data_IF_985831293236
#
_entry.id   IF_985831293236
#
_cell.length_a   1.000
_cell.length_b   1.000
_cell.length_c   1.000
_cell.angle_alpha   90.00
_cell.angle_beta   90.00
_cell.angle_gamma   90.00
#
_symmetry.space_group_name_H-M   'P 1'
#
loop_
_entity.id
_entity.type
_entity.pdbx_description
1 polymer ?
#
# COMPACT_ATOMS: atom_id res chain seq x y z
N UNK A 1 -3.16 -11.57 29.63
CA UNK A 1 -3.70 -10.16 29.64
C UNK A 1 -2.57 -9.36 28.19
N UNK A 2 -1.39 -9.02 28.72
CA UNK A 2 -0.49 -8.12 28.49
C UNK A 2 -0.68 -8.56 26.47
N UNK A 3 -0.43 -9.30 26.19
CA UNK A 3 -0.39 -10.40 25.21
C UNK A 3 -1.92 -9.95 24.33
N UNK A 4 -3.10 -9.92 24.58
CA UNK A 4 -4.60 -9.82 24.27
C UNK A 4 -4.23 -8.28 24.21
N UNK A 5 -3.83 -7.05 24.95
CA UNK A 5 -3.71 -5.77 25.10
C UNK A 5 -3.22 -5.19 23.65
N UNK A 6 -1.74 -5.74 23.71
CA UNK A 6 -0.99 -5.15 22.38
C UNK A 6 -1.45 -5.69 21.34
N UNK A 7 -2.54 -6.87 21.34
CA UNK A 7 -2.81 -7.08 19.69
C UNK A 7 -3.94 -6.09 19.88
N UNK A 8 -5.16 -6.09 20.45
CA UNK A 8 -5.49 -4.97 20.57
C UNK A 8 -5.31 -3.57 19.42
N UNK A 9 -4.02 -3.45 20.37
CA UNK A 9 -3.75 -1.66 20.34
C UNK A 9 -3.14 -1.95 19.18
N UNK A 10 -2.26 -2.62 18.26
CA UNK A 10 -1.81 -2.98 16.75
C UNK A 10 -3.76 -2.89 15.76
N UNK A 11 -4.16 -3.45 16.39
CA UNK A 11 -5.56 -4.02 15.70
C UNK A 11 -6.67 -2.63 15.45
N UNK A 12 -6.11 -2.10 16.01
CA UNK A 12 -7.29 -0.21 15.97
C UNK A 12 -6.89 0.29 15.19
N UNK A 13 -5.61 0.58 14.59
CA UNK A 13 -5.28 1.44 13.31
C UNK A 13 -5.81 1.01 12.06
N UNK A 14 -5.75 -0.58 12.08
CA UNK A 14 -6.51 -1.13 11.01
C UNK A 14 -7.94 -1.20 10.82
N UNK A 15 -8.42 -1.51 11.97
CA UNK A 15 -9.56 -1.02 11.65
C UNK A 15 -10.22 -0.01 11.57
N UNK A 16 -9.93 1.21 11.94
CA UNK A 16 -10.31 2.19 12.09
C UNK A 16 -10.51 2.57 10.43
N UNK A 17 -9.09 2.38 9.82
CA UNK A 17 -8.66 2.58 8.32
C UNK A 17 -9.76 1.63 7.30
N UNK A 18 -9.81 0.71 7.72
CA UNK A 18 -11.05 -0.27 6.96
C UNK A 18 -12.32 0.03 7.14
N UNK A 19 -12.61 0.95 8.20
CA UNK A 19 -13.86 1.12 8.66
C UNK A 19 -13.94 2.82 7.94
N UNK A 20 -12.76 3.42 8.11
CA UNK A 20 -12.62 4.91 7.40
C UNK A 20 -12.85 4.68 6.18
N UNK A 21 -12.37 3.44 5.04
CA UNK A 21 -12.19 3.86 3.73
C UNK A 21 -13.38 3.02 3.20
N UNK A 22 -14.02 2.35 3.59
CA UNK A 22 -15.55 1.68 3.82
C UNK A 22 -16.76 2.54 3.89
N UNK A 23 -16.46 3.44 4.48
CA UNK A 23 -17.73 4.47 4.85
C UNK A 23 -17.31 5.74 3.94
N UNK A 24 -16.39 6.20 3.52
CA UNK A 24 -16.07 6.80 2.63
C UNK A 24 -15.65 7.40 1.23
N UNK A 25 -15.35 5.94 0.88
CA UNK A 25 -14.59 5.93 -0.55
C UNK A 25 -15.85 5.96 -1.69
N UNK A 26 -15.20 6.60 -2.39
CA UNK A 26 -16.84 6.56 -3.69
C UNK A 26 -16.36 6.35 -5.20
N UNK A 27 -16.91 5.12 -5.79
CA UNK A 27 -15.98 4.79 -6.85
C UNK A 27 -16.22 5.42 -7.85
N UNK A 28 -15.70 6.47 -7.85
CA UNK A 28 -15.22 7.63 -9.68
C UNK A 28 -13.68 7.57 -9.46
N UNK A 29 -13.27 7.68 -10.37
CA UNK A 29 -11.72 7.67 -10.81
C UNK A 29 -11.43 9.68 -10.47
N UNK A 30 -10.22 10.22 -10.09
CA UNK A 30 -10.14 10.93 -10.16
C UNK A 30 -8.84 11.76 -10.55
N UNK A 31 -8.76 12.96 -11.13
CA UNK A 31 -7.37 13.68 -10.99
C UNK A 31 -6.73 12.85 -12.07
N UNK A 32 -5.36 12.11 -11.67
CA UNK A 32 -4.41 11.34 -12.58
C UNK A 32 -5.25 10.23 -12.77
N UNK A 33 -6.27 9.38 -12.04
CA UNK A 33 -6.48 8.07 -12.09
C UNK A 33 -7.68 8.22 -13.47
N UNK A 34 -8.01 9.80 -13.78
CA UNK A 34 -9.04 10.00 -15.16
C UNK A 34 -8.04 9.99 -15.98
N UNK A 35 -6.98 10.44 -16.04
CA UNK A 35 -5.82 9.94 -17.17
C UNK A 35 -5.51 9.04 -17.60
N UNK A 36 -5.95 7.73 -16.98
CA UNK A 36 -5.93 6.34 -17.92
C UNK A 36 -6.75 6.16 -18.05
N UNK A 37 -7.90 6.95 -18.46
CA UNK A 37 -8.81 6.53 -19.68
C UNK A 37 -8.18 6.29 -20.86
N UNK A 38 -7.75 6.68 -21.26
CA UNK A 38 -6.91 6.53 -22.57
C UNK A 38 -6.59 5.17 -23.10
N UNK A 39 -5.83 4.96 -22.28
CA UNK A 39 -5.01 3.47 -21.82
C UNK A 39 -6.19 1.99 -22.15
N UNK A 40 -7.22 2.45 -20.81
CA UNK A 40 -7.78 1.52 -20.75
C UNK A 40 -8.92 1.17 -22.24
N UNK A 41 -9.06 2.44 -22.73
CA UNK A 41 -9.68 2.63 -24.23
C UNK A 41 -9.16 1.41 -25.23
N UNK A 42 -7.31 1.78 -25.09
CA UNK A 42 -6.98 1.07 -26.16
C UNK A 42 -6.41 -0.25 -25.35
N UNK A 43 -6.54 -1.09 -24.41
CA UNK A 43 -6.84 -2.09 -23.99
C UNK A 43 -7.93 -2.68 -24.63
N UNK A 44 -9.38 -2.37 -24.28
CA UNK A 44 -10.47 -2.67 -24.24
C UNK A 44 -10.57 -3.22 -25.99
N UNK A 45 -10.22 -2.07 -26.75
CA UNK A 45 -10.01 -2.38 -28.42
C UNK A 45 -9.05 -3.40 -28.68
N UNK A 46 -8.35 -4.07 -28.11
CA UNK A 46 -6.84 -5.17 -28.24
C UNK A 46 -5.82 -4.11 -29.36
N UNK A 47 -6.06 -2.84 -29.19
CA UNK A 47 -4.72 -1.96 -29.61
C UNK A 47 -3.55 -1.54 -29.02
N UNK A 48 -3.43 -2.13 -27.10
CA UNK A 48 -2.21 -1.97 -26.27
C UNK A 48 -1.24 -2.21 -26.85
N UNK A 49 -0.32 -1.34 -26.85
CA UNK A 49 1.23 -1.88 -26.93
C UNK A 49 1.78 -1.79 -25.50
N UNK A 50 3.07 -1.61 -25.65
CA UNK A 50 4.43 -1.73 -24.17
C UNK A 50 4.31 -0.24 -24.25
N UNK A 51 4.67 0.35 -25.47
CA UNK A 51 4.50 2.00 -25.70
C UNK A 51 4.00 2.80 -24.77
N UNK A 52 2.55 2.23 -24.82
CA UNK A 52 1.82 2.93 -23.90
C UNK A 52 1.31 2.73 -22.46
N UNK A 53 2.35 1.58 -21.75
CA UNK A 53 2.84 1.44 -20.39
C UNK A 53 3.83 2.14 -19.71
N UNK A 54 4.71 2.55 -20.79
CA UNK A 54 6.55 3.04 -20.83
C UNK A 54 5.88 4.47 -20.74
N UNK A 55 4.94 5.31 -21.84
CA UNK A 55 4.72 6.69 -21.60
C UNK A 55 4.28 6.85 -20.58
N UNK A 56 4.99 8.79 -20.69
CA UNK A 56 4.95 9.20 -19.24
C UNK A 56 4.06 9.84 -18.88
N UNK A 57 3.23 9.65 -17.82
CA UNK A 57 2.12 10.01 -16.86
C UNK A 57 2.68 11.25 -15.84
N UNK A 58 2.61 12.08 -16.27
CA UNK A 58 3.04 13.35 -15.61
C UNK A 58 5.01 13.50 -15.19
N UNK A 59 4.89 13.56 -16.42
CA UNK A 59 6.05 13.24 -16.46
C UNK A 59 7.27 12.35 -15.65
N UNK A 60 6.63 11.47 -15.49
CA UNK A 60 7.06 9.69 -14.50
C UNK A 60 6.84 8.81 -15.44
N UNK A 61 7.57 7.70 -15.80
CA UNK A 61 7.41 6.79 -16.25
C UNK A 61 6.55 5.32 -15.14
N UNK A 62 5.47 4.98 -15.11
CA UNK A 62 4.90 4.52 -13.49
C UNK A 62 4.85 3.31 -14.69
N UNK A 63 5.12 2.71 -14.86
CA UNK A 63 5.31 0.96 -15.54
C UNK A 63 4.44 -0.02 -14.88
N UNK A 64 4.93 -0.53 -14.06
CA UNK A 64 4.08 -1.41 -12.89
C UNK A 64 2.93 -0.66 -12.61
N UNK A 65 3.05 0.82 -11.66
CA UNK A 65 1.27 1.33 -11.58
C UNK A 65 0.42 1.07 -12.40
N UNK A 66 0.80 1.13 -13.56
CA UNK A 66 0.25 1.37 -14.62
C UNK A 66 -0.43 0.01 -14.67
N UNK A 67 0.40 -1.43 -14.97
CA UNK A 67 -0.10 -2.93 -15.28
C UNK A 67 -0.95 -3.06 -14.03
N UNK A 68 -0.40 -3.08 -12.58
CA UNK A 68 -1.48 -3.24 -11.25
C UNK A 68 -3.00 -2.84 -11.87
N UNK A 69 -2.92 -1.14 -11.87
CA UNK A 69 -4.12 -1.06 -12.06
C UNK A 69 -5.19 -1.02 -13.55
N UNK A 70 -4.68 -1.43 -14.30
CA UNK A 70 -5.10 -1.58 -15.31
C UNK A 70 -5.83 -3.04 -15.27
N UNK A 71 -5.21 -4.35 -14.42
CA UNK A 71 -5.53 -5.73 -14.37
C UNK A 71 -6.41 -5.83 -13.46
N UNK A 72 -6.49 -4.71 -12.17
CA UNK A 72 -7.70 -4.25 -11.29
C UNK A 72 -8.47 -3.45 -11.73
N UNK A 73 -8.62 -2.55 -12.65
CA UNK A 73 -9.87 -2.03 -13.72
C UNK A 73 -10.54 -2.83 -14.02
N UNK A 74 -9.67 -3.91 -15.32
CA UNK A 74 -10.61 -4.39 -15.87
C UNK A 74 -11.36 -5.79 -14.89
N UNK A 75 -10.35 -6.25 -14.06
CA UNK A 75 -11.43 -6.93 -13.02
C UNK A 75 -12.76 -6.93 -12.46
N UNK A 76 -12.52 -5.78 -12.08
CA UNK A 76 -13.37 -5.18 -11.37
C UNK A 76 -14.34 -4.04 -11.65
N UNK A 77 -14.62 -3.77 -13.29
CA UNK A 77 -15.07 -2.61 -13.97
C UNK A 77 -15.59 -1.28 -13.64
N UNK A 78 -13.57 -1.41 -13.75
CA UNK A 78 -13.33 -0.19 -12.67
C UNK A 78 -13.40 0.44 -11.53
N UNK A 79 -13.73 -0.26 -10.90
CA UNK A 79 -14.21 -0.29 -9.34
C UNK A 79 -13.12 -0.02 -8.33
N UNK A 80 -12.59 1.57 -8.47
CA UNK A 80 -11.66 1.71 -7.71
C UNK A 80 -11.39 1.49 -6.40
N UNK A 81 -12.34 0.51 -5.56
CA UNK A 81 -12.33 0.29 -4.34
C UNK A 81 -11.00 -1.02 -4.28
N UNK A 82 -11.23 -1.41 -5.31
CA UNK A 82 -10.50 -2.91 -5.77
C UNK A 82 -9.03 -2.12 -5.30
N UNK A 83 -8.43 -0.94 -5.73
CA UNK A 83 -7.46 -0.35 -5.44
C UNK A 83 -7.37 0.11 -4.15
N UNK A 84 -7.81 0.60 -3.69
CA UNK A 84 -8.11 1.00 -1.82
C UNK A 84 -7.62 -0.23 -1.23
N UNK A 85 -8.54 -1.03 -1.51
CA UNK A 85 -8.06 -2.10 -0.71
C UNK A 85 -6.75 -3.13 -0.91
N UNK A 86 -6.38 -3.04 -2.28
CA UNK A 86 -4.87 -3.13 -2.51
C UNK A 86 -3.87 -2.33 -2.02
N UNK A 87 -4.11 -1.31 -1.54
CA UNK A 87 -3.58 0.23 -0.92
C UNK A 87 -3.16 -0.40 0.84
N UNK A 88 -4.65 -0.69 1.38
CA UNK A 88 -4.59 -1.02 2.39
C UNK A 88 -3.57 -2.69 2.72
N UNK A 89 -4.16 -3.49 1.81
CA UNK A 89 -3.10 -4.29 2.16
C UNK A 89 -1.70 -4.50 2.24
N UNK A 90 -1.13 -3.59 0.98
CA UNK A 90 0.41 -3.10 1.24
C UNK A 90 0.89 -2.45 1.88
N UNK A 91 0.11 -1.74 2.62
CA UNK A 91 0.03 -0.73 4.19
C UNK A 91 0.73 -1.71 4.86
N UNK A 92 -0.04 -2.64 5.00
CA UNK A 92 -0.12 -3.79 6.49
C UNK A 92 0.80 -4.47 6.11
N UNK A 93 1.30 -4.98 5.00
CA UNK A 93 2.37 -5.66 4.38
C UNK A 93 3.55 -4.90 4.77
N UNK A 94 3.70 -3.68 4.70
CA UNK A 94 4.95 -3.18 4.81
C UNK A 94 5.26 -3.00 5.81
N UNK A 95 3.95 -2.31 7.08
CA UNK A 95 3.80 -2.49 8.43
C UNK A 95 4.71 -3.83 9.02
N UNK A 96 3.86 -5.07 8.66
CA UNK A 96 4.46 -6.14 8.74
C UNK A 96 6.06 -6.57 8.91
N UNK A 97 6.95 -6.18 7.72
CA UNK A 97 7.92 -6.44 7.35
C UNK A 97 9.05 -5.37 8.10
N UNK A 98 8.73 -4.25 8.62
CA UNK A 98 9.20 -2.85 9.52
C UNK A 98 8.75 -3.45 10.78
N UNK A 99 7.89 -4.27 10.87
CA UNK A 99 8.30 -4.95 12.42
C UNK A 99 8.91 -6.34 12.59
N UNK A 100 9.13 -6.73 11.38
CA UNK A 100 10.06 -8.43 11.27
C UNK A 100 11.31 -7.32 11.40
N UNK A 101 11.75 -6.22 10.63
CA UNK A 101 13.01 -6.00 10.78
C UNK A 101 13.71 -5.27 12.08
N UNK A 102 12.54 -4.20 12.61
CA UNK A 102 12.71 -3.72 14.09
C UNK A 102 13.01 -5.28 15.03
N UNK A 103 12.04 -5.97 14.94
CA UNK A 103 12.43 -7.14 15.71
C UNK A 103 13.90 -8.35 15.60
N UNK A 104 14.21 -7.60 14.60
CA UNK A 104 16.24 -8.10 14.36
C UNK A 104 17.28 -7.38 14.88
N UNK A 105 17.03 -6.39 15.47
CA UNK A 105 17.78 -5.37 16.24
C UNK A 105 17.66 -5.08 17.25
N UNK A 106 16.62 -5.75 18.19
CA UNK A 106 16.36 -5.86 19.39
C UNK A 106 17.03 -6.78 20.62
N UNK A 107 17.18 -6.69 21.02
CA UNK A 107 17.94 -7.35 22.57
C UNK A 107 16.98 -8.28 23.22
N UNK A 108 15.76 -7.91 23.05
CA UNK A 108 14.27 -8.19 23.96
C UNK A 108 13.07 -7.81 23.09
N UNK A 109 12.55 -8.50 22.52
CA UNK A 109 11.68 -8.56 22.08
C UNK A 109 9.91 -8.47 23.20
N UNK A 110 10.49 -8.46 24.15
CA UNK A 110 9.73 -8.35 25.19
C UNK A 110 9.34 -6.92 25.70
N UNK A 111 10.25 -6.06 25.24
CA UNK A 111 10.60 -4.47 25.78
C UNK A 111 9.32 -3.77 25.35
N UNK A 112 8.44 -2.85 26.61
CA UNK A 112 7.65 -2.52 26.49
C UNK A 112 7.96 -1.13 25.83
N UNK A 113 9.06 -0.60 25.42
CA UNK A 113 9.42 0.36 24.73
C UNK A 113 9.81 0.10 22.93
N UNK A 114 10.09 -0.92 22.86
CA UNK A 114 9.80 -2.06 21.52
C UNK A 114 8.66 -1.82 20.84
N UNK A 115 7.60 -2.27 21.77
CA UNK A 115 6.22 -2.47 21.66
C UNK A 115 5.86 -0.82 21.45
N UNK A 116 5.84 0.17 21.93
CA UNK A 116 5.35 1.45 21.86
C UNK A 116 6.02 2.38 20.67
N UNK A 117 7.25 1.77 20.31
CA UNK A 117 7.82 2.60 19.09
C UNK A 117 7.16 2.04 17.58
N UNK A 118 6.86 0.11 17.87
CA UNK A 118 6.42 -0.18 16.98
C UNK A 118 4.69 -0.05 16.58
N UNK A 119 3.96 0.24 18.03
CA UNK A 119 2.41 0.58 17.74
C UNK A 119 2.52 2.45 17.56
N UNK A 120 3.69 3.09 18.06
CA UNK A 120 3.13 4.13 17.08
C UNK A 120 3.73 4.71 15.42
N UNK A 121 4.69 3.95 15.22
CA UNK A 121 4.73 3.43 13.58
C UNK A 121 3.66 2.84 13.00
N UNK A 122 3.16 1.43 13.53
CA UNK A 122 1.46 1.39 13.07
C UNK A 122 0.55 2.75 13.10
N UNK A 123 0.46 3.48 13.98
CA UNK A 123 -0.46 4.37 13.57
C UNK A 123 0.03 5.79 12.58
N UNK A 124 1.52 5.88 12.52
CA UNK A 124 1.92 6.33 11.45
C UNK A 124 1.20 6.17 10.27
N UNK A 125 1.80 4.70 10.25
CA UNK A 125 1.85 4.61 8.47
C UNK A 125 0.11 4.24 8.06
N UNK A 126 -0.63 3.99 9.30
CA UNK A 126 -2.15 3.66 8.92
C UNK A 126 -2.46 5.04 9.09
N UNK A 127 -1.74 5.91 9.60
CA UNK A 127 -3.01 7.66 10.22
C UNK A 127 -3.68 8.06 8.89
N UNK A 128 -4.94 8.30 9.64
CA UNK A 128 -5.94 8.60 8.48
C UNK A 128 -5.92 10.14 8.50
N UNK A 129 -4.87 10.67 8.97
CA UNK A 129 -4.29 12.35 8.36
C UNK A 129 -3.59 12.64 6.94
N UNK A 130 -3.57 11.51 6.34
CA UNK A 130 -3.31 11.12 4.90
C UNK A 130 -4.66 10.67 4.02
N UNK A 131 -5.84 10.74 4.64
CA UNK A 131 -7.17 10.27 3.86
C UNK A 131 -7.45 10.71 2.62
N UNK A 132 -6.36 11.47 1.51
CA UNK A 132 -6.50 11.69 0.58
C UNK A 132 -5.90 10.37 -0.47
N UNK A 133 -4.49 10.09 0.13
CA UNK A 133 -4.21 8.72 -0.12
C UNK A 133 -4.82 7.39 -0.06
N UNK A 134 -5.66 7.41 1.05
CA UNK A 134 -6.63 6.45 1.48
C UNK A 134 -7.68 6.08 0.61
N UNK A 135 -8.66 7.56 0.31
CA UNK A 135 -9.41 7.43 -0.05
C UNK A 135 -9.19 7.93 -2.30
N UNK A 136 -8.21 7.78 -3.09
CA UNK A 136 -7.92 7.97 -3.89
C UNK A 136 -6.98 6.72 -4.47
N UNK A 137 -7.81 5.97 -5.69
CA UNK A 137 -7.11 4.74 -6.38
C UNK A 137 -6.13 5.34 -7.07
N UNK A 138 -5.36 6.04 -7.29
CA UNK A 138 -4.02 6.29 -8.21
C UNK A 138 -2.98 6.22 -7.08
N UNK A 139 -3.80 6.29 -5.60
CA UNK A 139 -2.28 6.67 -4.98
C UNK A 139 -1.91 5.07 -4.01
N UNK A 140 -2.08 4.34 -4.94
CA UNK A 140 -1.49 2.94 -4.65
C UNK A 140 -0.45 2.87 -5.26
N UNK A 141 0.28 3.40 -6.37
CA UNK A 141 1.58 3.34 -6.48
C UNK A 141 2.69 3.92 -5.81
N UNK A 142 2.37 5.02 -4.19
CA UNK A 142 2.79 5.41 -3.55
C UNK A 142 3.02 4.06 -2.28
N UNK A 143 1.66 3.69 -2.03
CA UNK A 143 1.40 2.38 -1.21
C UNK A 143 2.85 1.28 -1.50
N UNK A 144 2.94 1.08 -3.11
CA UNK A 144 3.56 0.11 -3.69
C UNK A 144 5.29 0.04 -3.74
N UNK A 145 5.51 1.23 -3.98
CA UNK A 145 6.90 1.90 -3.69
C UNK A 145 7.36 2.02 -2.08
N UNK A 146 6.43 2.23 -1.11
CA UNK A 146 7.05 2.50 -0.21
C UNK A 146 7.28 0.70 0.58
N UNK A 147 6.10 -0.42 0.18
CA UNK A 147 6.31 -1.76 0.05
C UNK A 147 7.44 -2.35 -0.57
N UNK A 148 7.87 -1.93 -1.94
CA UNK A 148 9.30 -2.42 -2.67
C UNK A 148 10.61 -1.58 -1.59
N UNK A 149 10.62 -0.60 -1.59
CA UNK A 149 11.44 0.05 -0.69
C UNK A 149 11.89 -0.87 0.71
N UNK A 150 11.01 -0.85 1.42
CA UNK A 150 10.99 -1.60 2.95
C UNK A 150 11.52 -3.34 2.36
N UNK A 151 10.41 -3.91 1.33
CA UNK A 151 10.81 -5.02 1.23
C UNK A 151 12.51 -5.68 0.99
N UNK A 152 12.91 -4.70 -0.08
CA UNK A 152 14.52 -4.59 -0.44
C UNK A 152 15.46 -4.30 1.18
N UNK A 153 15.25 -3.66 1.88
CA UNK A 153 15.87 -3.40 2.93
C UNK A 153 15.59 -4.45 3.82
N UNK A 154 14.14 -5.53 3.70
CA UNK A 154 13.90 -7.07 4.29
C UNK A 154 15.09 -7.82 3.88
N UNK A 155 15.23 -7.71 2.38
CA UNK A 155 15.96 -9.17 1.79
C UNK A 155 17.21 -8.75 2.36
N UNK A 156 17.78 -7.59 2.08
CA UNK A 156 19.14 -7.52 2.15
C UNK A 156 19.43 -7.62 3.72
N UNK A 157 18.84 -7.62 4.71
CA UNK A 157 19.46 -7.53 6.18
C UNK A 157 19.13 -9.11 6.27
N UNK A 158 18.17 -9.54 6.05
CA UNK A 158 17.58 -11.44 5.74
C UNK A 158 19.00 -11.93 5.40
N UNK A 159 19.70 -11.64 4.43
CA UNK A 159 20.94 -12.44 3.76
C UNK A 159 22.27 -12.45 4.31
N UNK A 160 22.01 -10.99 5.31
CA UNK A 160 23.36 -10.80 6.27
C UNK A 160 23.52 -11.63 7.46
N UNK A 161 22.68 -12.34 7.76
CA UNK A 161 22.45 -13.94 8.84
C UNK A 161 23.11 -15.15 8.26
N UNK A 162 23.55 -15.02 7.01
CA UNK A 162 23.83 -16.40 6.61
C UNK A 162 25.48 -16.51 6.50
N UNK A 163 26.28 -15.56 6.68
CA UNK A 163 27.60 -15.49 6.40
C UNK A 163 28.24 -15.13 8.14
#
# INVERSE_FOLDING_TARGET
MKKLILFTLYLIPVLLLIGFVANFSVNVPVDDEWRLASLFEKIAQGNVTFNDFWALHSNHRILFPKIIIAVLAFASRWNINYQLCLSIGLAAITFIAMYKLSSMQVKNVADDLWHLANILTCIWLLSLVQHENWLWGFQLAWFFVNFCFVAAVYALVSNHKLL
#
